data_IF_694908634038
#
_entry.id   IF_694908634038
#
_cell.length_a   1.000
_cell.length_b   1.000
_cell.length_c   1.000
_cell.angle_alpha   90.00
_cell.angle_beta   90.00
_cell.angle_gamma   90.00
#
_symmetry.space_group_name_H-M   'P 1'
#
loop_
_entity.id
_entity.type
_entity.pdbx_description
1 polymer ?
#
# COMPACT_ATOMS: atom_id res chain seq x y z
N UNK A 1 -31.32 -6.78 18.95
CA UNK A 1 -29.69 -6.11 18.39
C UNK A 1 -29.81 -4.96 18.71
N UNK A 2 -29.02 -4.44 20.04
CA UNK A 2 -28.93 -2.98 20.37
C UNK A 2 -27.78 -2.57 19.53
N UNK A 3 -28.04 -2.01 18.35
CA UNK A 3 -26.83 -0.86 17.72
C UNK A 3 -26.00 -0.45 18.83
N UNK A 4 -24.87 -0.88 18.96
CA UNK A 4 -23.79 -0.17 19.53
C UNK A 4 -23.77 1.74 19.23
N UNK A 5 -23.60 2.12 20.72
CA UNK A 5 -23.62 3.75 20.50
C UNK A 5 -22.54 4.22 19.22
N UNK A 6 -22.67 5.24 18.55
CA UNK A 6 -22.18 5.38 17.52
C UNK A 6 -20.35 5.57 17.70
N UNK A 7 -19.59 4.74 17.39
CA UNK A 7 -18.73 4.65 18.42
C UNK A 7 -17.85 5.16 17.27
N UNK A 8 -16.55 6.19 17.49
CA UNK A 8 -15.84 7.07 16.68
C UNK A 8 -14.70 5.96 16.33
N UNK A 9 -14.11 5.34 15.20
CA UNK A 9 -13.23 5.23 14.79
C UNK A 9 -11.92 5.66 14.61
N UNK A 10 -10.90 5.59 15.10
CA UNK A 10 -9.24 6.30 15.02
C UNK A 10 -9.07 5.91 14.63
N UNK A 11 -8.63 4.20 14.19
CA UNK A 11 -7.77 3.26 13.62
C UNK A 11 -7.30 3.61 12.26
N UNK A 12 -6.19 3.81 11.71
CA UNK A 12 -5.55 3.45 10.44
C UNK A 12 -6.35 2.87 9.67
N UNK A 13 -6.49 1.87 9.87
CA UNK A 13 -7.57 0.82 8.74
C UNK A 13 -7.97 -0.26 9.43
N UNK A 14 -8.93 -0.96 9.10
CA UNK A 14 -10.23 -0.24 7.87
C UNK A 14 -10.91 1.20 8.80
N UNK A 15 -10.70 2.21 8.48
CA UNK A 15 -11.34 3.65 8.51
C UNK A 15 -12.72 3.41 8.37
N UNK A 16 -13.68 4.52 8.77
CA UNK A 16 -14.89 4.96 8.98
C UNK A 16 -15.38 5.44 7.51
N UNK A 17 -16.55 4.58 6.51
CA UNK A 17 -17.52 5.11 5.64
C UNK A 17 -18.03 5.90 5.52
N UNK A 18 -18.68 6.67 4.54
CA UNK A 18 -19.66 7.85 4.44
C UNK A 18 -20.56 6.72 4.62
N UNK A 19 -21.74 7.60 5.01
CA UNK A 19 -23.12 7.31 4.50
C UNK A 19 -23.41 7.31 2.94
N UNK A 20 -22.51 7.53 2.17
CA UNK A 20 -22.71 7.40 0.38
C UNK A 20 -21.95 5.99 0.17
N UNK A 21 -20.74 5.87 0.77
CA UNK A 21 -20.01 4.69 0.48
C UNK A 21 -21.08 3.25 1.41
N UNK A 22 -21.05 3.83 1.65
CA UNK A 22 -22.11 2.39 2.68
C UNK A 22 -23.49 2.24 1.79
N UNK A 23 -24.01 2.76 1.21
CA UNK A 23 -25.12 2.79 0.25
C UNK A 23 -24.84 2.25 -0.66
N UNK A 24 -23.92 2.31 -1.43
CA UNK A 24 -23.48 1.34 -2.60
C UNK A 24 -23.35 -0.08 -2.24
N UNK A 25 -23.05 -0.39 -1.13
CA UNK A 25 -22.71 -1.45 -0.77
C UNK A 25 -23.59 -2.34 -0.33
N UNK A 26 -24.58 -1.44 -0.87
CA UNK A 26 -26.10 -2.39 0.01
C UNK A 26 -27.44 -2.53 -1.93
N UNK A 27 -26.69 -2.10 -2.65
CA UNK A 27 -26.98 -1.92 -4.17
C UNK A 27 -26.98 -3.40 -4.54
N UNK A 28 -27.27 -3.67 -5.91
CA UNK A 28 -27.22 -5.26 -6.53
C UNK A 28 -25.61 -5.26 -7.10
N UNK A 29 -24.71 -6.19 -7.05
CA UNK A 29 -23.70 -5.79 -7.29
C UNK A 29 -23.55 -6.49 -8.94
N UNK A 30 -23.38 -5.05 -9.88
CA UNK A 30 -23.68 -5.14 -11.55
C UNK A 30 -22.79 -6.40 -12.30
N UNK A 31 -23.15 -7.00 -13.26
CA UNK A 31 -22.80 -7.96 -14.39
C UNK A 31 -21.57 -7.63 -14.69
N UNK A 32 -20.26 -8.26 -14.33
CA UNK A 32 -18.72 -7.25 -14.45
C UNK A 32 -18.24 -7.43 -16.22
N UNK A 33 -19.15 -8.64 -16.85
CA UNK A 33 -18.59 -8.44 -18.36
C UNK A 33 -19.94 -7.36 -19.14
N UNK A 34 -20.15 -6.55 -18.83
CA UNK A 34 -20.79 -5.76 -19.31
C UNK A 34 -20.15 -4.15 -19.71
N UNK A 35 -20.97 -3.62 -20.72
CA UNK A 35 -19.82 -2.22 -21.31
C UNK A 35 -20.11 -1.22 -20.02
N UNK A 36 -21.39 -1.32 -19.37
CA UNK A 36 -21.60 0.03 -18.40
C UNK A 36 -20.24 -0.61 -17.11
N UNK A 37 -20.42 -2.11 -16.79
CA UNK A 37 -19.21 -2.09 -15.82
C UNK A 37 -17.83 -1.58 -16.25
N UNK A 38 -17.46 -1.89 -17.72
CA UNK A 38 -15.82 -1.57 -18.20
C UNK A 38 -16.13 -0.02 -18.02
N UNK A 39 -17.18 0.74 -18.39
CA UNK A 39 -17.16 2.50 -18.31
C UNK A 39 -16.85 2.84 -16.64
N UNK A 40 -17.37 2.02 -15.46
CA UNK A 40 -17.06 2.14 -14.07
C UNK A 40 -15.76 1.78 -14.02
N UNK A 41 -14.80 0.65 -14.38
CA UNK A 41 -13.49 0.21 -13.93
C UNK A 41 -12.40 1.47 -14.95
N UNK A 42 -12.77 2.11 -16.06
CA UNK A 42 -12.40 2.94 -16.41
C UNK A 42 -11.92 4.53 -16.14
N UNK A 43 -13.49 4.54 -15.73
CA UNK A 43 -13.54 5.99 -14.71
C UNK A 43 -12.65 5.89 -13.21
N UNK A 44 -12.57 4.87 -12.94
CA UNK A 44 -12.21 4.52 -11.70
C UNK A 44 -10.62 4.93 -11.68
N UNK A 45 -9.92 4.24 -13.12
CA UNK A 45 -8.38 3.93 -13.69
C UNK A 45 -7.91 5.31 -13.88
N UNK A 46 -9.29 5.86 -14.77
CA UNK A 46 -8.42 7.76 -14.56
C UNK A 46 -8.52 8.88 -13.38
N UNK A 47 -9.71 8.24 -12.39
CA UNK A 47 -9.72 8.77 -10.94
C UNK A 47 -8.07 8.82 -10.25
N UNK A 48 -7.85 7.44 -10.06
CA UNK A 48 -6.88 6.91 -9.56
C UNK A 48 -5.10 7.32 -9.86
N UNK A 49 -5.04 7.05 -11.43
CA UNK A 49 -4.19 8.05 -12.18
C UNK A 49 -4.29 9.39 -11.80
N UNK A 50 -5.43 10.08 -11.81
CA UNK A 50 -5.56 11.51 -11.38
C UNK A 50 -4.40 11.96 -9.97
N UNK A 51 -5.50 10.88 -8.87
CA UNK A 51 -5.31 10.71 -7.62
C UNK A 51 -3.47 10.87 -7.51
N UNK A 52 -2.62 10.09 -8.36
CA UNK A 52 -1.58 9.41 -8.02
C UNK A 52 -0.70 10.22 -8.85
N UNK A 53 -1.15 11.35 -9.40
CA UNK A 53 -0.25 12.33 -10.60
C UNK A 53 0.66 11.62 -11.66
N UNK A 54 -0.14 10.41 -11.90
CA UNK A 54 0.56 9.30 -13.02
C UNK A 54 0.20 10.32 -14.61
N UNK A 55 0.94 9.66 -15.22
CA UNK A 55 1.08 10.30 -16.51
C UNK A 55 -0.09 9.15 -17.74
N UNK A 56 -0.38 9.63 -18.63
CA UNK A 56 -1.41 9.31 -19.50
C UNK A 56 -1.11 7.96 -20.21
N UNK A 57 0.21 7.33 -20.22
CA UNK A 57 0.36 6.01 -20.43
C UNK A 57 0.68 5.11 -19.31
N UNK A 58 0.12 5.10 -18.16
CA UNK A 58 0.14 4.66 -17.07
C UNK A 58 -1.13 3.76 -16.85
N UNK A 59 -1.22 2.52 -16.11
CA UNK A 59 -2.12 1.74 -16.30
C UNK A 59 -2.64 1.27 -14.67
N UNK A 60 -3.61 0.93 -14.35
CA UNK A 60 -4.26 1.14 -13.23
C UNK A 60 -5.01 -0.45 -12.94
N UNK A 61 -3.92 -1.90 -12.31
CA UNK A 61 -4.39 -2.76 -11.95
C UNK A 61 -5.66 -2.76 -10.91
N UNK A 62 -6.69 -3.33 -10.85
CA UNK A 62 -7.38 -3.27 -9.43
C UNK A 62 -7.45 -4.98 -8.86
N UNK A 63 -6.53 -5.40 -7.82
CA UNK A 63 -6.37 -6.34 -7.59
C UNK A 63 -7.15 -7.11 -6.39
N UNK A 64 -7.67 -7.87 -6.27
CA UNK A 64 -8.92 -8.32 -5.13
C UNK A 64 -7.84 -8.98 -4.05
N UNK A 65 -7.32 -8.21 -3.05
CA UNK A 65 -6.77 -9.08 -2.10
C UNK A 65 -6.71 -8.13 -0.62
N UNK A 66 -5.73 -9.02 0.03
CA UNK A 66 -5.57 -8.11 1.55
C UNK A 66 -4.29 -6.83 0.96
N UNK A 67 -4.14 -6.27 2.17
CA UNK A 67 -3.30 -4.51 2.13
C UNK A 67 -1.81 -5.41 1.92
N UNK A 68 -1.43 -6.26 2.39
CA UNK A 68 0.21 -7.56 2.41
C UNK A 68 -0.30 -7.99 0.54
N UNK A 69 -1.50 -8.56 0.11
CA UNK A 69 -1.08 -8.52 -1.22
C UNK A 69 -0.76 -7.72 -2.19
N UNK A 70 -1.07 -6.24 -2.10
CA UNK A 70 -1.08 -5.01 -2.43
C UNK A 70 0.49 -4.96 -2.29
N UNK A 71 1.19 -5.07 -1.57
CA UNK A 71 2.69 -4.78 -0.71
C UNK A 71 3.26 -5.56 -1.71
N UNK A 72 3.17 -7.36 -1.79
CA UNK A 72 3.40 -8.10 -1.91
C UNK A 72 3.54 -7.92 -3.59
N UNK A 73 2.18 -7.33 -4.29
CA UNK A 73 2.31 -6.57 -5.93
C UNK A 73 3.34 -6.07 -5.84
N UNK A 74 3.03 -4.53 -5.44
CA UNK A 74 3.94 -3.58 -5.65
C UNK A 74 5.68 -3.91 -5.70
N UNK A 75 6.20 -4.94 -4.67
CA UNK A 75 7.56 -4.88 -4.44
C UNK A 75 7.93 -5.94 -6.11
N UNK A 76 7.37 -6.87 -6.29
CA UNK A 76 7.80 -7.56 -7.51
C UNK A 76 7.34 -7.41 -8.64
N UNK A 77 6.51 -6.49 -9.10
CA UNK A 77 6.45 -5.79 -10.08
C UNK A 77 7.41 -4.34 -10.74
N UNK A 78 8.16 -3.72 -8.80
CA UNK A 78 9.08 -3.22 -9.18
C UNK A 78 10.30 -3.25 -9.16
N UNK A 79 11.16 -4.62 -8.40
CA UNK A 79 11.92 -5.01 -8.10
C UNK A 79 12.72 -6.65 -8.23
N UNK A 80 13.79 -6.76 -8.75
CA UNK A 80 14.35 -8.31 -8.98
C UNK A 80 15.47 -8.72 -8.39
N UNK A 81 15.78 -9.73 -8.45
CA UNK A 81 17.35 -10.35 -8.02
C UNK A 81 18.83 -9.20 -8.35
N UNK A 82 18.42 -8.25 -9.17
CA UNK A 82 19.28 -7.34 -9.54
C UNK A 82 19.59 -5.97 -9.12
N UNK A 83 18.13 -6.30 -8.41
CA UNK A 83 18.35 -4.51 -7.38
C UNK A 83 18.93 -4.78 -6.32
N UNK A 84 19.00 -3.60 -5.54
CA UNK A 84 19.45 -3.18 -4.28
C UNK A 84 18.39 -2.42 -3.50
N UNK A 85 17.63 -3.03 -2.53
CA UNK A 85 16.37 -2.42 -2.23
C UNK A 85 16.52 -2.24 -0.38
N UNK A 86 16.78 -0.31 -0.11
CA UNK A 86 16.59 -0.14 1.53
C UNK A 86 15.78 0.16 1.78
N UNK A 87 14.95 -1.32 2.80
CA UNK A 87 13.95 -1.29 3.42
C UNK A 87 14.38 -0.44 4.82
N UNK A 88 12.88 0.20 5.29
CA UNK A 88 12.61 0.87 6.47
C UNK A 88 11.97 -0.28 7.51
N UNK A 89 12.10 -0.47 8.53
CA UNK A 89 11.08 -1.66 9.17
C UNK A 89 11.34 -0.84 10.84
N UNK A 90 10.16 -0.13 10.75
CA UNK A 90 9.89 0.66 11.97
C UNK A 90 8.38 0.02 12.88
N UNK A 91 8.02 -1.60 12.68
CA UNK A 91 7.19 -2.23 12.82
C UNK A 91 6.60 -2.93 12.07
N UNK A 92 5.75 -4.04 12.41
CA UNK A 92 4.91 -5.05 11.57
C UNK A 92 4.57 -4.82 9.94
N UNK A 93 4.35 -3.59 9.33
CA UNK A 93 4.71 -3.85 7.76
C UNK A 93 6.10 -3.64 7.58
N UNK A 94 6.23 -2.74 7.95
CA UNK A 94 8.17 -2.27 7.69
C UNK A 94 8.61 -3.70 7.25
N UNK A 95 8.23 -4.79 8.41
CA UNK A 95 9.19 -6.11 8.92
C UNK A 95 8.63 -6.76 7.29
N UNK A 96 7.12 -6.48 6.96
CA UNK A 96 6.37 -7.37 5.87
C UNK A 96 7.50 -7.18 4.66
N UNK A 97 7.93 -5.82 4.30
CA UNK A 97 8.09 -5.42 3.02
C UNK A 97 10.11 -6.66 3.01
N UNK A 98 10.51 -6.47 4.07
CA UNK A 98 11.60 -7.31 4.51
C UNK A 98 11.64 -8.99 4.05
N UNK A 99 10.48 -9.28 4.80
CA UNK A 99 9.79 -10.89 4.06
C UNK A 99 9.50 -10.74 3.04
N UNK A 100 8.77 -10.14 2.16
CA UNK A 100 8.21 -9.84 0.71
C UNK A 100 9.67 -9.80 -0.20
N UNK A 101 10.84 -9.04 0.34
CA UNK A 101 12.16 -9.05 -0.29
C UNK A 101 12.71 -10.44 -0.20
N UNK A 102 12.75 -11.11 0.98
CA UNK A 102 13.64 -12.52 1.49
C UNK A 102 12.78 -13.52 0.52
N UNK A 103 11.45 -13.74 0.36
CA UNK A 103 10.92 -14.47 -0.02
C UNK A 103 11.04 -14.62 -1.53
N UNK A 104 11.38 -13.42 -2.47
CA UNK A 104 11.07 -13.34 -3.48
C UNK A 104 12.89 -13.05 -3.90
N UNK A 105 13.67 -13.26 -3.53
CA UNK A 105 15.35 -13.15 -3.51
C UNK A 105 15.18 -12.09 -3.89
N UNK A 106 14.60 -11.09 -3.54
CA UNK A 106 15.26 -9.64 -3.44
C UNK A 106 16.37 -8.94 -2.85
N UNK A 107 17.34 -8.69 -3.59
CA UNK A 107 18.72 -7.99 -2.33
C UNK A 107 18.65 -7.01 -1.62
N UNK A 108 18.15 -6.85 -0.32
CA UNK A 108 17.68 -5.80 0.45
C UNK A 108 18.62 -5.65 1.76
N UNK A 109 18.54 -3.96 1.89
CA UNK A 109 19.59 -3.43 3.41
C UNK A 109 18.17 -3.51 4.33
N UNK A 110 17.81 -3.72 5.43
CA UNK A 110 17.19 -3.74 5.93
C UNK A 110 17.62 -2.36 7.23
N UNK A 111 16.88 -1.03 7.30
CA UNK A 111 17.21 -0.17 8.79
C UNK A 111 16.21 -0.26 9.89
N UNK A 112 16.68 -1.13 11.02
CA UNK A 112 16.04 -1.69 11.89
C UNK A 112 15.48 -0.11 12.78
N UNK A 113 14.22 0.43 13.11
CA UNK A 113 13.71 1.44 14.23
C UNK A 113 13.43 1.20 15.37
N UNK A 114 13.63 1.53 15.62
CA UNK A 114 13.00 1.04 17.30
C UNK A 114 11.60 1.43 17.40
N UNK A 115 10.57 0.62 18.14
CA UNK A 115 9.58 0.21 17.86
C UNK A 115 8.49 2.11 18.39
N UNK A 116 8.19 2.66 18.11
CA UNK A 116 7.55 3.89 18.12
C UNK A 116 8.38 4.97 18.01
N UNK A 117 9.50 5.24 17.29
CA UNK A 117 10.33 6.10 17.18
C UNK A 117 10.37 6.22 15.30
N UNK A 118 10.61 7.57 14.63
CA UNK A 118 10.52 7.61 13.79
C UNK A 118 11.86 7.94 12.93
N UNK A 119 12.15 7.09 11.34
CA UNK A 119 13.31 7.14 10.97
C UNK A 119 13.63 8.97 10.65
N UNK A 120 15.12 8.88 10.95
CA UNK A 120 15.33 10.45 10.70
C UNK A 120 16.73 10.26 9.42
N UNK A 121 16.64 11.63 9.30
CA UNK A 121 17.61 11.34 7.43
C UNK A 121 19.57 11.43 8.31
N UNK A 122 19.31 11.63 9.16
CA UNK A 122 21.33 11.32 9.52
C UNK A 122 21.38 9.46 9.64
N UNK A 123 20.16 8.62 9.85
CA UNK A 123 20.22 7.60 9.46
C UNK A 123 19.71 6.66 7.99
N UNK A 124 19.34 7.46 7.00
CA UNK A 124 19.23 7.57 5.93
C UNK A 124 20.51 7.67 4.93
N UNK A 125 21.16 9.36 5.69
CA UNK A 125 22.57 9.62 4.99
C UNK A 125 23.39 8.22 5.01
N UNK A 126 23.33 7.88 6.05
CA UNK A 126 24.68 6.27 6.22
C UNK A 126 24.17 5.60 4.87
N UNK A 127 22.89 5.40 4.12
CA UNK A 127 23.06 4.68 2.94
C UNK A 127 23.33 5.00 1.91
N UNK A 128 23.68 6.65 1.97
CA UNK A 128 23.42 7.48 0.66
C UNK A 128 24.76 6.93 0.03
N UNK A 129 24.30 7.01 -1.40
CA UNK A 129 25.52 6.43 -2.41
C UNK A 129 25.71 5.42 -2.61
N UNK A 130 25.54 4.16 -1.80
CA UNK A 130 25.82 2.81 -1.55
C UNK A 130 24.89 2.21 -2.89
N UNK A 131 24.31 2.89 -3.69
CA UNK A 131 23.86 1.84 -4.74
C UNK A 131 22.09 1.34 -5.03
N UNK A 132 21.92 1.96 -3.93
CA UNK A 132 20.50 1.56 -3.66
C UNK A 132 19.43 1.70 -4.93
N UNK A 133 18.81 0.92 -5.38
CA UNK A 133 17.98 1.28 -6.52
C UNK A 133 16.63 0.85 -5.98
N UNK A 134 16.26 0.76 -5.23
CA UNK A 134 14.62 0.82 -4.74
C UNK A 134 14.97 1.03 -2.97
N UNK A 135 13.57 2.20 -2.73
CA UNK A 135 12.98 2.47 -0.84
C UNK A 135 12.03 2.13 -0.82
N UNK A 136 11.93 0.82 0.44
CA UNK A 136 10.78 0.86 1.04
C UNK A 136 10.47 1.25 2.35
N UNK A 137 9.43 1.94 2.51
CA UNK A 137 9.25 2.56 3.69
C UNK A 137 7.60 2.82 4.01
N UNK A 138 7.09 2.38 5.16
CA UNK A 138 5.34 3.25 5.37
C UNK A 138 5.60 4.39 6.30
N UNK A 139 4.69 4.96 5.14
CA UNK A 139 4.58 6.53 5.66
C UNK A 139 3.82 6.78 7.31
N UNK A 140 2.81 5.77 7.35
CA UNK A 140 2.40 5.26 8.70
C UNK A 140 2.19 4.11 8.94
N UNK A 141 3.46 3.27 10.17
CA UNK A 141 3.25 1.81 10.51
C UNK A 141 2.41 1.64 11.52
N UNK A 142 1.18 1.61 10.99
CA UNK A 142 -0.04 0.68 11.63
C UNK A 142 0.13 0.12 13.36
N UNK A 143 1.63 -0.69 13.33
CA UNK A 143 1.78 -1.22 14.48
C UNK A 143 2.05 -0.46 15.27
N UNK A 144 3.08 0.53 15.12
CA UNK A 144 3.43 1.78 16.46
C UNK A 144 2.62 3.21 16.26
N UNK A 145 2.23 3.44 15.23
CA UNK A 145 1.32 4.71 15.57
C UNK A 145 2.33 5.68 14.69
#
# INVERSE_FOLDING_TARGET
MKIAEKMINFTVGPVQSTEKVKLIGTENVPYFRTPEFSAVMLENERYVKQFAGAGENARVVFITGSGTASMEASVINAFDENDKVLVVNGGSFGQRFAEICAIHGIPYTEIKVEMGKTITEDMLGEYSGRGYTGFLVNIHETSTG
#
